data_IF_714939463062
#
_entry.id   IF_714939463062
#
_cell.length_a   1.000
_cell.length_b   1.000
_cell.length_c   1.000
_cell.angle_alpha   90.00
_cell.angle_beta   90.00
_cell.angle_gamma   90.00
#
_symmetry.space_group_name_H-M   'P 1'
#
loop_
_entity.id
_entity.type
_entity.pdbx_description
1 polymer ?
#
# COMPACT_ATOMS: atom_id res chain seq x y z
N UNK A 1 23.13 -6.57 8.81
CA UNK A 1 22.12 -7.04 8.33
C UNK A 1 22.44 -7.39 6.71
N UNK A 2 21.21 -8.45 6.12
CA UNK A 2 21.26 -8.72 4.88
C UNK A 2 20.36 -8.16 3.77
N UNK A 3 21.17 -7.47 2.77
CA UNK A 3 20.27 -6.35 1.49
C UNK A 3 19.86 -7.28 0.65
N UNK A 4 18.20 -7.55 0.14
CA UNK A 4 18.00 -8.34 -0.58
C UNK A 4 18.02 -7.14 -1.76
N UNK A 5 18.56 -7.49 -3.06
CA UNK A 5 18.36 -6.23 -4.28
C UNK A 5 17.81 -7.24 -5.10
N UNK A 6 16.03 -6.66 -5.77
CA UNK A 6 15.90 -7.01 -6.93
C UNK A 6 16.53 -6.45 -7.95
N UNK A 7 16.91 -7.64 -8.84
CA UNK A 7 17.52 -7.11 -10.54
C UNK A 7 17.59 -8.39 -11.37
N UNK A 8 17.67 -7.35 -12.38
CA UNK A 8 17.91 -8.20 -13.76
C UNK A 8 19.27 -8.24 -14.12
N UNK A 9 20.02 -7.91 -13.50
CA UNK A 9 21.78 -7.85 -14.05
C UNK A 9 22.04 -9.14 -13.41
N UNK A 10 22.76 -9.75 -14.51
CA UNK A 10 23.87 -10.37 -14.09
C UNK A 10 25.39 -10.52 -13.25
N UNK A 11 25.29 -9.07 -13.43
CA UNK A 11 26.50 -8.27 -12.76
C UNK A 11 26.52 -9.07 -11.12
N UNK A 12 27.78 -9.14 -10.71
CA UNK A 12 28.47 -9.02 -9.00
C UNK A 12 27.57 -7.62 -8.00
N UNK A 13 26.99 -8.17 -7.36
CA UNK A 13 26.68 -7.29 -6.24
C UNK A 13 28.00 -7.05 -5.56
N UNK A 14 28.51 -5.66 -5.13
CA UNK A 14 29.57 -5.07 -4.92
C UNK A 14 29.61 -5.05 -3.60
N UNK A 15 28.53 -4.63 -3.21
CA UNK A 15 27.52 -3.94 -1.82
C UNK A 15 27.69 -5.41 -0.85
N UNK A 16 28.69 -5.10 0.02
CA UNK A 16 28.90 -6.20 1.19
C UNK A 16 27.15 -6.57 1.81
N UNK A 17 27.45 -7.64 1.95
CA UNK A 17 26.11 -8.66 2.61
C UNK A 17 24.48 -8.67 1.89
N UNK A 18 25.36 -8.50 0.36
CA UNK A 18 23.94 -8.32 -0.59
C UNK A 18 23.63 -9.54 -1.35
N UNK A 19 22.40 -10.02 -1.12
CA UNK A 19 21.98 -11.31 -1.96
C UNK A 19 20.95 -10.60 -3.11
N UNK A 20 21.16 -10.88 -3.98
CA UNK A 20 20.24 -10.52 -5.40
C UNK A 20 19.27 -11.52 -5.62
N UNK A 21 18.15 -11.02 -5.98
CA UNK A 21 16.72 -11.57 -5.98
C UNK A 21 16.56 -11.38 -7.38
N UNK A 22 16.48 -12.24 -8.11
CA UNK A 22 16.32 -12.71 -9.67
C UNK A 22 15.25 -13.42 -10.29
N UNK A 23 14.60 -12.70 -11.31
CA UNK A 23 13.33 -13.72 -11.70
C UNK A 23 12.69 -13.33 -11.19
N UNK A 24 11.65 -14.33 -10.49
CA UNK A 24 9.90 -13.66 -10.34
C UNK A 24 10.82 -13.50 -8.55
N UNK A 25 10.87 -12.31 -8.26
CA UNK A 25 11.09 -11.34 -7.01
C UNK A 25 9.66 -11.22 -5.89
N UNK A 26 8.74 -11.42 -6.57
CA UNK A 26 7.66 -11.82 -5.59
C UNK A 26 7.60 -13.27 -4.70
N UNK A 27 7.75 -14.24 -5.86
CA UNK A 27 7.96 -15.41 -5.28
C UNK A 27 8.77 -15.79 -4.24
N UNK A 28 10.70 -14.70 -4.84
CA UNK A 28 11.33 -15.16 -3.55
C UNK A 28 11.32 -13.75 -2.10
N UNK A 29 10.40 -13.15 -2.48
CA UNK A 29 10.08 -12.36 -0.79
C UNK A 29 9.07 -13.10 -0.94
N UNK A 30 8.12 -14.24 -1.37
CA UNK A 30 7.02 -14.72 -0.13
C UNK A 30 7.84 -15.94 0.32
N UNK A 31 8.92 -16.11 -0.31
CA UNK A 31 9.59 -17.67 -0.01
C UNK A 31 10.39 -16.93 1.98
N UNK A 32 11.32 -15.81 1.05
CA UNK A 32 11.61 -15.14 2.30
C UNK A 32 11.16 -15.44 3.31
N UNK A 33 9.80 -14.88 3.30
CA UNK A 33 8.49 -14.78 4.63
C UNK A 33 7.72 -15.47 5.14
N UNK A 34 8.21 -16.96 4.35
CA UNK A 34 8.37 -18.20 5.13
C UNK A 34 9.23 -18.50 6.28
N UNK A 35 10.39 -17.72 6.18
CA UNK A 35 11.45 -18.34 6.91
C UNK A 35 11.57 -17.50 7.96
N UNK A 36 12.14 -18.00 9.19
CA UNK A 36 12.09 -17.93 10.37
C UNK A 36 13.60 -16.40 10.28
N UNK A 37 13.25 -15.06 10.17
CA UNK A 37 14.19 -14.22 10.38
C UNK A 37 13.86 -13.08 10.84
N UNK A 38 14.76 -11.90 10.27
CA UNK A 38 14.33 -10.61 10.73
C UNK A 38 13.13 -9.93 9.59
N UNK A 39 12.65 -8.92 10.23
CA UNK A 39 11.45 -8.05 9.85
C UNK A 39 12.00 -7.88 8.09
N UNK A 40 11.12 -8.04 7.00
CA UNK A 40 11.68 -7.68 5.98
C UNK A 40 11.19 -6.51 6.13
N UNK A 41 12.60 -5.05 5.52
CA UNK A 41 11.82 -3.96 4.80
C UNK A 41 12.05 -3.54 3.71
N UNK A 42 11.43 -2.53 3.15
CA UNK A 42 11.80 -1.96 1.62
C UNK A 42 11.53 -0.55 1.99
N UNK A 43 12.66 0.66 1.48
CA UNK A 43 12.24 1.86 1.80
C UNK A 43 12.57 2.57 0.19
N UNK A 44 11.53 2.91 -0.20
CA UNK A 44 10.88 3.62 -1.77
C UNK A 44 10.77 2.51 -2.91
N UNK A 45 11.95 2.75 -3.81
CA UNK A 45 11.31 1.39 -4.62
C UNK A 45 10.14 1.43 -5.22
N UNK A 46 9.37 2.34 -5.52
CA UNK A 46 7.88 2.57 -6.20
C UNK A 46 7.82 1.12 -7.45
N UNK A 47 8.68 0.80 -8.10
CA UNK A 47 8.47 -0.19 -8.82
C UNK A 47 8.22 -1.77 -7.68
N UNK A 48 9.37 -2.14 -7.29
CA UNK A 48 9.25 -2.92 -6.23
C UNK A 48 7.90 -3.63 -5.55
N UNK A 49 8.04 -2.22 -4.66
CA UNK A 49 6.64 -1.90 -4.29
C UNK A 49 5.10 -2.14 -4.89
N UNK A 50 4.98 -1.89 -6.40
CA UNK A 50 3.76 -2.07 -6.81
C UNK A 50 4.09 -3.72 -7.03
N UNK A 51 4.97 -4.21 -7.55
CA UNK A 51 5.19 -5.85 -7.84
C UNK A 51 4.70 -6.37 -6.45
N UNK A 52 5.46 -5.84 -4.93
CA UNK A 52 4.78 -6.58 -3.65
C UNK A 52 3.28 -6.57 -3.20
N UNK A 53 2.78 -5.35 -3.63
CA UNK A 53 1.25 -4.39 -3.60
C UNK A 53 0.24 -5.78 -4.20
N UNK A 54 0.98 -5.93 -5.64
CA UNK A 54 0.25 -7.13 -6.48
C UNK A 54 0.04 -8.66 -6.32
N UNK A 55 0.73 -8.93 -5.16
CA UNK A 55 1.43 -10.18 -5.03
C UNK A 55 0.50 -9.90 -3.07
N UNK A 56 -0.31 -9.31 -2.38
CA UNK A 56 0.09 -8.65 -1.30
C UNK A 56 1.11 -9.47 -0.03
N UNK A 57 2.02 -9.02 -0.36
CA UNK A 57 3.17 -9.33 0.26
C UNK A 57 3.51 -8.73 1.01
N UNK A 58 2.98 -7.38 1.12
CA UNK A 58 3.20 -5.77 2.11
C UNK A 58 2.38 -6.45 3.59
N UNK A 59 2.51 -7.00 4.89
CA UNK A 59 1.93 -6.60 5.70
C UNK A 59 1.54 -5.70 6.83
N UNK A 60 2.95 -4.31 6.49
CA UNK A 60 2.64 -2.90 7.50
C UNK A 60 3.21 -1.92 6.62
N UNK A 61 2.41 -0.84 6.60
CA UNK A 61 2.96 0.58 6.00
C UNK A 61 3.27 1.87 6.79
N UNK A 62 4.46 1.87 6.90
CA UNK A 62 5.47 3.22 7.71
C UNK A 62 4.83 4.29 6.97
N UNK A 63 4.21 5.31 7.02
CA UNK A 63 4.38 6.40 5.90
C UNK A 63 4.78 7.46 6.45
N UNK A 64 4.93 8.60 5.66
CA UNK A 64 5.38 9.88 6.20
C UNK A 64 4.64 10.34 5.10
N UNK A 65 3.69 11.54 5.48
CA UNK A 65 2.52 12.37 4.59
C UNK A 65 3.10 13.74 5.34
N UNK A 66 3.97 14.28 4.66
CA UNK A 66 4.29 15.51 4.44
C UNK A 66 3.37 16.61 4.18
N UNK A 67 2.99 17.98 4.65
CA UNK A 67 2.04 18.73 4.37
C UNK A 67 2.43 19.40 3.08
N UNK A 68 2.64 19.13 1.78
CA UNK A 68 3.08 19.90 0.51
C UNK A 68 2.31 18.79 -0.73
N UNK A 69 1.90 19.79 -1.23
CA UNK A 69 1.59 19.35 -2.81
C UNK A 69 2.22 19.32 -3.77
N UNK A 70 2.66 18.04 -4.32
CA UNK A 70 3.96 17.80 -5.18
C UNK A 70 3.36 18.02 -6.63
N UNK A 71 1.88 17.54 -6.95
CA UNK A 71 1.78 17.66 -8.27
C UNK A 71 1.90 16.43 -8.96
N UNK A 72 2.48 16.45 -10.29
CA UNK A 72 3.17 14.90 -11.18
C UNK A 72 4.03 14.57 -10.54
N UNK A 73 3.53 13.10 -10.50
CA UNK A 73 4.71 12.52 -9.72
C UNK A 73 4.66 10.89 -9.69
N UNK A 74 5.71 9.78 -8.90
CA UNK A 74 4.97 8.59 -8.59
C UNK A 74 4.42 8.45 -7.15
N UNK A 75 2.90 7.52 -7.36
CA UNK A 75 2.43 7.45 -6.72
C UNK A 75 2.39 5.97 -5.94
N UNK A 76 2.45 5.86 -4.55
CA UNK A 76 2.25 4.88 -3.46
C UNK A 76 1.25 3.65 -4.20
N UNK A 77 -0.18 4.07 -4.42
CA UNK A 77 -0.63 2.95 -4.76
C UNK A 77 -0.77 3.35 -6.19
N UNK A 78 -0.70 2.38 -7.40
CA UNK A 78 -0.49 3.12 -8.47
C UNK A 78 -1.60 2.28 -9.16
N UNK A 79 -1.78 2.51 -10.20
CA UNK A 79 -2.73 1.75 -11.03
C UNK A 79 -3.03 0.57 -10.87
N UNK A 80 -4.45 -0.59 -11.07
CA UNK A 80 -3.92 -1.89 -10.63
C UNK A 80 -3.59 -2.04 -9.34
N UNK A 81 -3.64 -1.15 -8.50
CA UNK A 81 -3.22 -1.94 -6.69
C UNK A 81 -4.60 -2.60 -6.22
N UNK A 82 -4.96 -3.58 -5.97
CA UNK A 82 -5.68 -4.36 -5.62
C UNK A 82 -6.76 -3.71 -3.93
N UNK A 83 -7.86 -3.12 -4.14
CA UNK A 83 -8.17 -2.59 -2.66
C UNK A 83 -8.39 -3.18 -1.38
N UNK A 84 -8.22 -3.08 -0.48
CA UNK A 84 -8.10 -3.53 0.47
C UNK A 84 -8.14 -2.42 1.62
N UNK A 85 -8.43 -3.25 2.81
CA UNK A 85 -8.68 -2.04 3.84
C UNK A 85 -7.33 -1.98 4.89
N UNK A 86 -7.07 -1.07 5.19
CA UNK A 86 -6.26 -0.11 6.06
C UNK A 86 -6.48 -0.51 7.60
N UNK A 87 -5.88 -0.63 8.63
CA UNK A 87 -6.22 -0.51 10.18
C UNK A 87 -4.84 0.71 10.78
N UNK A 88 -5.61 1.97 11.09
CA UNK A 88 -4.14 2.92 11.50
C UNK A 88 -3.93 2.14 13.09
N UNK A 89 -2.92 1.67 13.26
CA UNK A 89 -2.27 1.31 14.36
C UNK A 89 -1.44 2.17 15.66
N UNK A 90 -0.56 2.97 14.60
CA UNK A 90 0.08 4.30 15.34
C UNK A 90 -0.30 5.69 14.63
N UNK A 91 -0.33 6.87 15.08
CA UNK A 91 0.56 7.75 14.26
C UNK A 91 1.03 9.15 15.02
N UNK A 92 1.93 9.86 15.05
CA UNK A 92 2.21 11.04 15.66
C UNK A 92 3.11 12.03 14.07
N UNK A 93 2.38 13.51 14.89
CA UNK A 93 2.63 14.24 14.20
C UNK A 93 3.84 15.06 14.93
N UNK A 94 4.36 15.65 13.89
CA UNK A 94 5.80 16.31 13.81
C UNK A 94 5.89 17.78 14.13
N UNK A 95 6.96 18.48 14.50
CA UNK A 95 6.49 19.39 15.11
C UNK A 95 6.74 20.94 13.74
N UNK A 96 6.66 20.06 12.48
CA UNK A 96 6.96 20.74 11.41
C UNK A 96 5.50 19.99 10.34
N UNK A 97 4.43 19.43 11.11
CA UNK A 97 3.29 18.71 10.65
C UNK A 97 4.05 17.34 9.77
N UNK A 98 4.49 17.00 9.59
CA UNK A 98 4.71 15.83 9.00
C UNK A 98 4.03 14.81 9.81
N UNK A 99 2.83 13.89 9.67
CA UNK A 99 2.35 12.44 9.88
C UNK A 99 2.99 11.26 9.72
N UNK A 100 3.87 10.75 10.60
CA UNK A 100 3.95 9.25 11.09
C UNK A 100 2.89 8.32 11.23
N UNK A 101 2.85 7.56 9.73
CA UNK A 101 1.65 6.91 10.07
C UNK A 101 1.58 5.05 10.36
N UNK A 102 1.15 4.18 10.91
CA UNK A 102 1.35 2.74 10.77
C UNK A 102 -0.14 2.14 10.72
N UNK A 103 0.18 1.64 9.55
CA UNK A 103 -1.15 0.98 8.95
C UNK A 103 -0.96 -0.91 8.88
N UNK A 104 -1.22 -1.29 9.66
CA UNK A 104 -1.86 -2.62 9.00
C UNK A 104 -2.49 -3.29 8.25
N UNK A 105 -2.90 -4.30 7.45
CA UNK A 105 -3.85 -5.25 7.05
C UNK A 105 -4.94 -5.09 7.40
N UNK A 106 -6.15 -5.05 6.95
CA UNK A 106 -7.48 -4.77 7.76
C UNK A 106 -8.06 -5.90 6.53
N UNK A 107 -7.68 -6.27 5.45
CA UNK A 107 -8.49 -7.44 4.66
C UNK A 107 -9.47 -6.57 3.83
N UNK A 108 -10.62 -7.14 3.86
CA UNK A 108 -11.30 -6.70 2.78
C UNK A 108 -12.04 -4.83 3.20
N UNK A 109 -12.11 -4.21 1.90
CA UNK A 109 -12.79 -2.88 2.79
C UNK A 109 -14.78 -3.39 3.03
N UNK A 110 -14.54 -2.35 3.92
CA UNK A 110 -16.11 -2.48 4.58
C UNK A 110 -17.00 -1.16 4.24
N UNK A 111 -17.44 -0.88 3.31
CA UNK A 111 -17.95 0.38 2.78
C UNK A 111 -19.40 0.60 4.06
N UNK A 112 -19.58 1.40 4.51
CA UNK A 112 -20.58 2.11 5.25
C UNK A 112 -21.97 2.48 4.30
N UNK A 113 -23.15 2.63 4.54
CA UNK A 113 -24.26 2.90 3.97
C UNK A 113 -24.78 4.80 5.00
N UNK A 114 -24.54 5.55 3.84
CA UNK A 114 -25.45 6.87 3.95
C UNK A 114 -27.32 7.20 3.89
N UNK A 115 -27.39 5.45 3.67
CA UNK A 115 -29.05 5.05 3.39
C UNK A 115 -29.58 6.01 4.60
N UNK A 116 -30.38 6.99 4.91
CA UNK A 116 -31.53 7.09 5.83
C UNK A 116 -32.53 5.93 6.36
N UNK A 117 -32.65 5.71 7.20
CA UNK A 117 -33.24 4.43 7.72
C UNK A 117 -34.89 4.98 7.28
N UNK A 118 -35.68 6.21 7.32
CA UNK A 118 -36.34 6.84 7.00
C UNK A 118 -35.94 8.26 5.86
N UNK A 119 -35.91 7.56 4.80
CA UNK A 119 -35.49 9.15 4.18
C UNK A 119 -37.29 9.70 3.65
N UNK A 120 -37.07 10.95 2.97
CA UNK A 120 -38.08 11.68 3.13
C UNK A 120 -38.68 11.43 1.29
N UNK A 121 -39.97 11.60 1.67
CA UNK A 121 -40.77 11.68 -0.30
C UNK A 121 -39.80 12.35 -1.11
N UNK A 122 -39.16 13.42 -1.21
CA UNK A 122 -38.08 14.24 -1.91
C UNK A 122 -37.12 12.98 -2.37
N UNK A 123 -36.26 12.88 -1.34
CA UNK A 123 -35.01 11.88 -0.92
C UNK A 123 -35.44 10.88 -2.13
N UNK A 124 -36.55 9.96 -1.56
CA UNK A 124 -37.24 8.94 -2.75
C UNK A 124 -37.19 9.15 -4.04
N UNK A 125 -38.08 10.64 -4.17
CA UNK A 125 -37.90 10.74 -5.74
C UNK A 125 -36.51 11.12 -6.41
N UNK A 126 -35.84 11.85 -5.59
CA UNK A 126 -34.35 11.90 -6.10
C UNK A 126 -33.63 10.76 -6.21
N UNK A 127 -33.92 9.58 -5.42
CA UNK A 127 -33.24 8.45 -5.84
C UNK A 127 -33.60 7.49 -7.06
N UNK A 128 -34.85 7.57 -7.24
CA UNK A 128 -35.80 7.49 -8.50
C UNK A 128 -35.30 7.79 -9.95
N UNK A 129 -34.96 9.03 -10.07
CA UNK A 129 -34.42 10.04 -11.10
C UNK A 129 -33.33 9.33 -11.46
N UNK A 130 -32.09 9.07 -10.19
CA UNK A 130 -30.33 8.91 -10.45
C UNK A 130 -30.52 7.85 -11.41
N UNK A 131 -31.18 6.63 -10.75
CA UNK A 131 -31.61 5.28 -11.24
C UNK A 131 -31.98 5.13 -12.56
N UNK A 132 -32.56 6.48 -13.41
CA UNK A 132 -33.17 6.10 -14.49
C UNK A 132 -32.08 7.08 -15.38
N UNK A 133 -31.58 8.00 -14.84
CA UNK A 133 -30.72 8.80 -15.68
C UNK A 133 -29.40 8.25 -15.33
N UNK A 134 -28.56 7.50 -14.95
CA UNK A 134 -27.31 6.56 -14.62
C UNK A 134 -27.21 5.69 -15.43
#
# INVERSE_FOLDING_TARGET
MTKYVATSSTDPLTWTNSVALRGDVAAEVSRLKREDGPILLTQGSSVLLQTLLARDLIDEFRLLVFPLVLGPGKRLFGQGTKPGALKLTATTVSTTGVMMCVYDRAGAISTGSFELEHPSEAEIARRARMEREG
#
